data_IF_578117704040
#
_entry.id   IF_578117704040
#
_cell.length_a   1.000
_cell.length_b   1.000
_cell.length_c   1.000
_cell.angle_alpha   90.00
_cell.angle_beta   90.00
_cell.angle_gamma   90.00
#
_symmetry.space_group_name_H-M   'P 1'
#
loop_
_entity.id
_entity.type
_entity.pdbx_description
1 polymer ?
#
# COMPACT_ATOMS: atom_id res chain seq x y z
N UNK A 1 -4.12 14.22 7.37
CA UNK A 1 -3.62 13.68 8.81
C UNK A 1 -2.85 13.25 8.69
N UNK A 2 -1.69 12.92 9.87
CA UNK A 2 -0.40 11.89 9.93
C UNK A 2 -1.14 11.17 10.79
N UNK A 3 0.01 9.75 10.58
CA UNK A 3 -0.31 8.79 11.59
C UNK A 3 -0.49 9.27 12.79
N UNK A 4 0.24 9.90 13.50
CA UNK A 4 -0.04 10.37 15.03
C UNK A 4 -1.02 11.12 15.33
N UNK A 5 -1.22 11.81 14.42
CA UNK A 5 -3.13 12.26 14.47
C UNK A 5 -4.38 11.53 14.52
N UNK A 6 -4.04 10.78 13.46
CA UNK A 6 -5.16 9.36 13.07
C UNK A 6 -4.98 8.67 14.78
N UNK A 7 -4.11 8.15 15.58
CA UNK A 7 -3.97 6.98 16.79
C UNK A 7 -4.18 8.28 17.53
N UNK A 8 -4.12 9.46 18.01
CA UNK A 8 -4.56 10.02 18.65
C UNK A 8 -5.98 10.33 18.75
N UNK A 9 -6.92 10.53 17.71
CA UNK A 9 -8.22 10.11 17.59
C UNK A 9 -8.63 8.96 17.93
N UNK A 10 -8.27 8.05 17.40
CA UNK A 10 -8.93 7.09 18.16
C UNK A 10 -8.26 6.34 19.71
N UNK A 11 -7.87 7.20 20.27
CA UNK A 11 -7.44 7.32 21.59
C UNK A 11 -6.60 5.96 22.20
N UNK A 12 -5.53 5.60 20.91
CA UNK A 12 -4.74 4.39 21.14
C UNK A 12 -4.14 4.47 21.99
N UNK A 13 -3.23 5.65 22.46
CA UNK A 13 -2.67 5.95 23.41
C UNK A 13 -3.20 6.07 25.33
N UNK A 14 -4.39 5.58 25.23
CA UNK A 14 -4.88 5.63 26.68
C UNK A 14 -5.58 4.57 26.87
N UNK A 15 -5.41 3.34 26.12
CA UNK A 15 -5.76 1.73 26.45
C UNK A 15 -4.62 1.65 27.16
N UNK A 16 -4.90 0.79 28.22
CA UNK A 16 -3.71 -0.02 28.81
C UNK A 16 -3.05 -0.58 28.14
N UNK A 17 -1.46 -0.94 28.60
CA UNK A 17 -0.13 -1.61 27.91
C UNK A 17 -0.68 -2.66 27.98
N UNK A 18 -1.62 -3.77 26.85
CA UNK A 18 -1.70 -4.81 27.36
C UNK A 18 -1.84 -5.23 25.78
N UNK A 19 -2.43 -6.76 25.69
CA UNK A 19 -2.11 -7.40 24.31
C UNK A 19 -3.72 -6.66 23.83
N UNK A 20 -4.74 -5.97 24.43
CA UNK A 20 -5.44 -5.62 23.46
C UNK A 20 -4.71 -4.14 22.83
N UNK A 21 -4.22 -3.69 23.74
CA UNK A 21 -3.57 -2.48 23.42
C UNK A 21 -2.72 -2.73 22.03
N UNK A 22 -1.77 -4.17 21.73
CA UNK A 22 -1.60 -4.42 20.72
C UNK A 22 -1.31 -4.57 19.54
N UNK A 23 -3.22 -5.33 19.66
CA UNK A 23 -4.08 -5.34 18.50
C UNK A 23 -4.64 -4.59 18.02
N UNK A 24 -5.01 -3.77 18.88
CA UNK A 24 -6.00 -2.07 18.47
C UNK A 24 -4.78 -1.40 17.81
N UNK A 25 -3.88 -0.99 18.33
CA UNK A 25 -2.77 -0.47 17.53
C UNK A 25 -2.11 -1.07 15.82
N UNK A 26 -1.56 -2.19 16.06
CA UNK A 26 -1.21 -2.73 15.06
C UNK A 26 -2.76 -2.97 13.94
N UNK A 27 -4.00 -2.77 14.20
CA UNK A 27 -4.93 -3.04 12.92
C UNK A 27 -5.16 -1.36 12.69
N UNK A 28 -5.05 -0.45 13.58
CA UNK A 28 -5.33 0.95 13.24
C UNK A 28 -4.12 1.57 12.54
N UNK A 29 -3.00 1.16 12.97
CA UNK A 29 -1.82 1.61 12.09
C UNK A 29 -1.78 1.12 10.38
N UNK A 30 -2.15 -0.22 10.19
CA UNK A 30 -2.26 -1.52 9.25
C UNK A 30 -3.61 -0.73 8.41
N UNK A 31 -4.93 -0.28 8.57
CA UNK A 31 -6.23 0.13 8.03
C UNK A 31 -5.83 1.89 7.68
N UNK A 32 -5.02 2.30 8.60
CA UNK A 32 -4.35 3.67 8.15
C UNK A 32 -2.95 3.66 6.95
N UNK A 33 -2.24 2.49 6.58
CA UNK A 33 -1.80 2.29 5.39
C UNK A 33 -2.35 1.94 4.21
N UNK A 34 -3.37 1.03 4.70
CA UNK A 34 -4.39 0.39 4.07
C UNK A 34 -4.94 1.44 2.76
N UNK A 35 -5.77 2.18 3.70
CA UNK A 35 -6.72 3.63 2.81
C UNK A 35 -5.71 4.25 2.04
N UNK A 36 -4.26 4.49 2.40
CA UNK A 36 -3.55 5.10 1.68
C UNK A 36 -3.36 4.81 1.04
N UNK A 37 -3.06 3.06 0.57
CA UNK A 37 -2.25 2.32 -0.40
C UNK A 37 -1.08 2.16 -0.17
N UNK A 38 -0.43 2.18 1.13
CA UNK A 38 0.89 2.58 1.79
C UNK A 38 1.60 3.21 0.95
N UNK A 39 1.05 4.01 0.51
CA UNK A 39 1.79 5.72 -0.04
C UNK A 39 1.83 6.98 1.19
N UNK A 40 2.48 6.40 1.88
CA UNK A 40 2.75 6.92 3.46
C UNK A 40 3.81 7.98 3.54
N UNK A 41 3.38 8.97 4.43
CA UNK A 41 4.99 9.91 4.29
C UNK A 41 5.86 9.56 4.87
N UNK A 42 7.68 9.89 5.10
CA UNK A 42 8.37 9.56 5.65
C UNK A 42 8.50 10.06 7.15
N UNK A 43 7.84 10.74 7.68
CA UNK A 43 6.75 11.14 9.48
C UNK A 43 6.68 10.31 9.67
N UNK A 44 5.58 9.45 8.98
CA UNK A 44 4.47 8.17 9.05
C UNK A 44 5.21 7.19 9.72
N UNK A 45 5.82 7.13 8.12
CA UNK A 45 6.77 6.03 8.61
C UNK A 45 7.96 5.52 9.71
N UNK A 46 8.73 6.81 9.93
CA UNK A 46 9.38 6.88 10.57
C UNK A 46 8.56 6.82 12.53
N UNK A 47 7.08 7.14 12.46
CA UNK A 47 6.44 6.68 13.53
C UNK A 47 6.13 5.65 13.30
N UNK A 48 5.85 4.49 12.46
CA UNK A 48 5.84 3.38 11.83
C UNK A 48 7.13 2.26 13.02
N UNK A 49 8.57 3.18 12.38
CA UNK A 49 9.54 2.79 12.89
C UNK A 49 9.61 2.68 14.38
N UNK A 50 9.50 4.07 14.99
CA UNK A 50 9.59 4.15 16.61
C UNK A 50 8.80 3.06 17.40
N UNK A 51 8.05 1.96 16.28
CA UNK A 51 6.90 2.02 17.83
C UNK A 51 7.45 -0.04 17.60
N UNK A 52 8.06 -0.38 16.58
CA UNK A 52 9.08 -1.30 16.15
C UNK A 52 7.86 -2.30 15.60
N UNK A 53 7.26 -1.40 14.36
CA UNK A 53 6.43 -2.09 13.42
C UNK A 53 6.78 -2.14 12.20
N UNK A 54 8.47 -2.08 11.80
CA UNK A 54 8.52 -2.33 10.86
C UNK A 54 8.44 -3.25 10.08
N UNK A 55 8.76 -5.11 10.47
CA UNK A 55 8.62 -5.69 10.07
C UNK A 55 7.08 -6.27 9.43
N UNK A 56 5.99 -5.61 10.51
CA UNK A 56 4.69 -5.87 9.49
C UNK A 56 4.46 -4.98 8.93
N UNK A 57 4.73 -3.52 9.03
CA UNK A 57 4.51 -2.74 7.17
C UNK A 57 5.10 -2.72 6.48
N UNK A 58 6.22 -3.77 6.36
CA UNK A 58 6.74 -3.86 4.97
C UNK A 58 6.33 -4.88 4.72
N UNK A 59 6.15 -6.28 5.46
CA UNK A 59 5.55 -7.50 4.92
C UNK A 59 4.09 -7.02 4.45
N UNK A 60 3.18 -6.53 5.01
CA UNK A 60 1.93 -6.01 4.69
C UNK A 60 2.22 -4.92 3.30
N UNK A 61 3.41 -4.29 3.31
CA UNK A 61 3.37 -3.26 2.18
C UNK A 61 3.29 -3.86 0.89
N UNK A 62 4.79 -4.81 0.73
CA UNK A 62 4.84 -6.21 0.03
C UNK A 62 3.68 -6.91 -0.43
N UNK A 63 3.01 -7.66 0.29
CA UNK A 63 1.59 -8.17 0.04
C UNK A 63 0.82 -7.48 -0.62
N UNK A 64 0.20 -6.13 0.17
CA UNK A 64 -0.78 -5.07 -0.63
C UNK A 64 -0.39 -4.93 -2.24
N UNK A 65 1.46 -4.31 -2.48
CA UNK A 65 1.31 -4.13 -3.98
C UNK A 65 1.76 -5.54 -4.61
N UNK A 66 1.67 -6.68 -4.83
CA UNK A 66 1.68 -8.08 -5.03
C UNK A 66 0.12 -8.49 -5.81
N UNK A 67 -1.09 -7.99 -4.68
CA UNK A 67 -2.06 -7.90 -4.56
C UNK A 67 -2.51 -7.19 -5.83
N UNK A 68 -2.21 -5.98 -5.67
CA UNK A 68 -2.52 -4.80 -6.38
C UNK A 68 -2.41 -5.23 -7.94
N UNK A 69 -0.95 -6.01 -8.18
CA UNK A 69 -0.47 -6.34 -9.11
C UNK A 69 -0.63 -7.05 -9.68
N UNK A 70 -1.49 -8.59 -9.25
CA UNK A 70 -2.47 -9.45 -9.76
C UNK A 70 -4.11 -8.99 -10.11
N UNK A 71 -4.23 -8.29 -8.89
CA UNK A 71 -5.52 -7.18 -9.54
C UNK A 71 -5.52 -6.62 -11.04
N UNK A 72 -4.59 -5.67 -11.41
CA UNK A 72 -4.07 -5.45 -12.34
C UNK A 72 -3.98 -6.31 -13.76
N UNK A 73 -3.11 -7.68 -13.32
CA UNK A 73 -3.35 -8.83 -14.54
C UNK A 73 -4.42 -9.53 -14.83
N UNK A 74 -5.63 -8.93 -13.91
CA UNK A 74 -6.94 -9.58 -14.35
C UNK A 74 -7.96 -8.65 -15.13
N UNK A 75 -7.12 -7.06 -15.59
CA UNK A 75 -8.12 -6.17 -16.14
C UNK A 75 -7.95 -6.40 -17.31
N UNK A 76 -8.99 -6.49 -18.26
CA UNK A 76 -9.10 -6.83 -19.78
C UNK A 76 -8.04 -5.79 -20.54
N UNK A 77 -7.59 -6.01 -21.65
CA UNK A 77 -6.75 -5.35 -22.12
C UNK A 77 -6.39 -5.52 -23.93
N UNK A 78 -6.44 -4.59 -24.62
CA UNK A 78 -6.55 -4.73 -26.50
C UNK A 78 -5.43 -5.30 -26.26
N UNK A 79 -5.47 -6.32 -27.19
CA UNK A 79 -4.05 -7.12 -27.83
C UNK A 79 -2.90 -6.13 -28.23
N UNK A 80 -3.58 -5.02 -28.95
CA UNK A 80 -3.14 -4.74 -30.36
C UNK A 80 -2.08 -3.36 -29.72
N UNK A 81 -3.47 -2.56 -28.90
CA UNK A 81 -2.39 -1.41 -28.40
C UNK A 81 -2.00 -1.43 -26.80
N UNK A 82 -2.04 -2.54 -26.07
CA UNK A 82 -1.71 -2.87 -24.90
C UNK A 82 -2.09 -2.04 -23.81
N UNK A 83 -3.55 -0.94 -24.21
CA UNK A 83 -4.04 -0.18 -23.31
C UNK A 83 -5.40 -1.31 -22.77
N UNK A 84 -5.44 -0.66 -20.99
CA UNK A 84 -6.57 -1.65 -20.52
C UNK A 84 -7.82 -0.93 -20.91
N UNK A 85 -9.04 -2.17 -20.94
CA UNK A 85 -10.29 -1.36 -21.55
C UNK A 85 -11.33 -1.15 -20.54
N UNK A 86 -11.03 -1.20 -19.66
CA UNK A 86 -12.07 -0.43 -18.56
C UNK A 86 -11.25 0.51 -16.72
N UNK A 87 -12.04 1.26 -16.34
CA UNK A 87 -11.07 1.94 -15.27
C UNK A 87 -10.26 0.90 -14.38
N UNK A 88 -9.60 1.19 -13.71
CA UNK A 88 -8.73 0.34 -12.65
C UNK A 88 -7.85 1.36 -11.95
N UNK A 89 -8.42 1.28 -10.67
CA UNK A 89 -7.45 1.91 -9.52
C UNK A 89 -6.94 3.53 -9.84
N UNK A 90 -8.26 3.98 -10.19
CA UNK A 90 -7.92 5.59 -10.56
C UNK A 90 -7.48 5.56 -12.35
N UNK A 91 -7.15 4.81 -12.85
CA UNK A 91 -6.77 5.11 -14.23
C UNK A 91 -8.07 4.50 -15.26
N UNK A 92 -8.31 5.45 -15.93
CA UNK A 92 -9.76 5.36 -16.92
C UNK A 92 -9.16 4.23 -18.19
N UNK A 93 -10.27 3.93 -18.89
CA UNK A 93 -9.78 3.14 -20.13
C UNK A 93 -9.22 4.19 -21.12
N UNK A 94 -7.76 3.23 -21.70
CA UNK A 94 -7.37 3.74 -23.03
C UNK A 94 -5.62 4.01 -22.27
N UNK A 95 -5.48 3.58 -20.91
CA UNK A 95 -3.78 3.91 -20.30
C UNK A 95 -3.19 2.37 -20.70
N UNK A 96 -2.03 2.82 -21.08
CA UNK A 96 -0.95 1.76 -21.80
C UNK A 96 -0.53 1.46 -20.00
N UNK A 97 -0.38 -0.17 -20.56
CA UNK A 97 0.30 -0.85 -19.46
C UNK A 97 1.47 -0.66 -19.03
N UNK A 98 2.35 -0.26 -19.75
CA UNK A 98 3.74 0.16 -18.89
C UNK A 98 3.72 2.06 -18.69
N UNK A 99 2.99 2.59 -18.98
CA UNK A 99 2.39 3.74 -18.03
C UNK A 99 2.37 3.14 -16.67
N UNK A 100 1.27 2.30 -16.67
CA UNK A 100 0.64 2.00 -14.91
C UNK A 100 1.93 0.75 -14.75
N UNK A 101 2.66 0.12 -15.42
CA UNK A 101 3.77 -0.66 -14.82
C UNK A 101 5.13 0.57 -14.51
N UNK A 102 5.36 1.65 -14.41
CA UNK A 102 6.11 2.68 -14.25
C UNK A 102 5.61 3.81 -12.92
N UNK A 103 4.26 3.58 -13.07
CA UNK A 103 3.74 3.89 -11.89
C UNK A 103 3.78 2.77 -10.53
N UNK A 104 3.66 1.56 -10.86
CA UNK A 104 4.45 0.94 -9.62
C UNK A 104 5.49 1.40 -9.06
N UNK A 105 6.73 1.15 -10.18
CA UNK A 105 8.19 1.82 -9.68
C UNK A 105 8.24 2.61 -9.19
N UNK A 106 7.28 3.98 -9.46
CA UNK A 106 7.86 5.06 -9.18
C UNK A 106 6.85 5.20 -7.74
N UNK A 107 5.83 4.84 -7.49
CA UNK A 107 4.80 4.85 -6.41
C UNK A 107 5.49 4.31 -5.12
N UNK A 108 6.01 3.12 -5.21
CA UNK A 108 5.94 2.09 -4.52
C UNK A 108 7.64 1.71 -4.30
N UNK A 109 8.76 2.02 -5.25
CA UNK A 109 10.25 1.94 -5.31
C UNK A 109 10.17 0.60 -5.50
N UNK A 110 9.33 -0.42 -6.18
CA UNK A 110 9.47 -1.46 -6.87
C UNK A 110 9.99 -2.03 -8.04
N UNK A 111 10.82 -2.52 -8.43
CA UNK A 111 10.95 -3.54 -9.93
C UNK A 111 9.43 -4.04 -10.09
N UNK A 112 9.33 -4.01 -11.29
CA UNK A 112 7.90 -4.92 -11.78
C UNK A 112 8.80 -6.06 -12.59
N UNK A 113 9.74 -5.99 -13.33
CA UNK A 113 10.58 -6.92 -13.49
C UNK A 113 10.83 -7.85 -12.69
N UNK A 114 11.68 -7.67 -11.70
CA UNK A 114 12.42 -8.25 -10.33
C UNK A 114 11.42 -8.52 -9.42
N UNK A 115 10.67 -7.59 -8.91
CA UNK A 115 10.20 -8.21 -7.90
C UNK A 115 8.28 -8.56 -7.63
N UNK A 116 7.83 -8.09 -8.61
CA UNK A 116 6.65 -8.48 -9.39
C UNK A 116 6.61 -9.71 -10.36
N UNK A 117 7.27 -9.85 -11.20
CA UNK A 117 7.31 -10.96 -12.44
C UNK A 117 8.08 -12.31 -11.95
N UNK A 118 9.22 -11.75 -11.31
CA UNK A 118 10.10 -12.72 -10.36
C UNK A 118 11.35 -13.01 -12.18
N UNK A 119 11.67 -12.01 -12.81
CA UNK A 119 12.32 -12.13 -14.03
C UNK A 119 13.52 -11.75 -14.22
#
# INVERSE_FOLDING_TARGET
MSLREYLKELKIDQIKDDTEFCDKEYNAIMDYCTERKFLITDDDLACIVDRGMNDSYEYRRAQYIKDLWLDFGNVPMNPNTECIEEEWNGFAAGWHRTSICDWFEESYGVSVVKDLMGL
#
